data_IF_215835866872
#
_entry.id   IF_215835866872
#
_cell.length_a   1.000
_cell.length_b   1.000
_cell.length_c   1.000
_cell.angle_alpha   90.00
_cell.angle_beta   90.00
_cell.angle_gamma   90.00
#
_symmetry.space_group_name_H-M   'P 1'
#
loop_
_entity.id
_entity.type
_entity.pdbx_description
1 polymer ?
#
# COMPACT_ATOMS: atom_id res chain seq x y z
N UNK A 1 -5.84 32.82 2.27
CA UNK A 1 -5.39 31.15 3.21
C UNK A 1 -5.65 30.52 2.22
N UNK A 2 -4.51 29.55 2.12
CA UNK A 2 -4.91 28.36 1.18
C UNK A 2 -5.79 27.18 1.91
N UNK A 3 -6.79 27.42 1.29
CA UNK A 3 -7.90 25.93 1.64
C UNK A 3 -7.22 24.91 1.64
N UNK A 4 -6.22 23.81 2.27
CA UNK A 4 -5.85 22.60 2.24
C UNK A 4 -7.53 21.49 2.28
N UNK A 5 -7.67 21.57 0.70
CA UNK A 5 -8.65 20.45 0.06
C UNK A 5 -7.55 19.58 0.23
N UNK A 6 -7.90 18.84 1.31
CA UNK A 6 -7.72 17.01 1.65
C UNK A 6 -8.69 16.57 1.30
N UNK A 7 -8.44 16.34 -0.25
CA UNK A 7 -9.67 15.13 -0.80
C UNK A 7 -9.47 13.72 0.47
N UNK A 8 -10.62 13.07 1.01
CA UNK A 8 -10.42 11.95 1.90
C UNK A 8 -10.55 10.97 0.50
N UNK A 9 -11.45 11.41 0.09
CA UNK A 9 -11.72 10.56 -1.03
C UNK A 9 -10.70 9.84 -2.29
N UNK A 10 -9.42 11.11 -2.28
CA UNK A 10 -8.10 10.56 -3.08
C UNK A 10 -7.32 9.87 -2.05
N UNK A 11 -7.22 9.87 -1.21
CA UNK A 11 -6.67 9.03 0.03
C UNK A 11 -7.39 7.91 -0.24
N UNK A 12 -8.36 7.83 0.15
CA UNK A 12 -9.16 6.00 0.04
C UNK A 12 -8.60 5.63 -1.42
N UNK A 13 -8.77 6.41 -2.25
CA UNK A 13 -8.61 5.90 -3.67
C UNK A 13 -7.40 5.28 -3.71
N UNK A 14 -5.95 6.15 -3.50
CA UNK A 14 -4.72 5.49 -3.03
C UNK A 14 -4.28 4.62 -2.49
N UNK A 15 -4.94 4.41 -1.18
CA UNK A 15 -5.30 3.37 -0.61
C UNK A 15 -5.51 1.93 -1.39
N UNK A 16 -6.91 2.12 -1.54
CA UNK A 16 -7.36 0.86 -3.09
C UNK A 16 -6.27 0.49 -3.84
N UNK A 17 -6.20 1.61 -4.72
CA UNK A 17 -4.69 1.43 -5.62
C UNK A 17 -3.51 0.49 -5.06
N UNK A 18 -3.01 0.74 -3.92
CA UNK A 18 -1.99 0.17 -3.83
C UNK A 18 -2.48 -1.18 -3.04
N UNK A 19 -3.53 -1.01 -2.75
CA UNK A 19 -3.97 -2.57 -2.22
C UNK A 19 -4.05 -3.44 -3.58
N UNK A 20 -4.80 -3.56 -4.58
CA UNK A 20 -5.03 -3.70 -5.73
C UNK A 20 -3.72 -4.30 -5.93
N UNK A 21 -2.25 -3.03 -6.24
CA UNK A 21 -0.76 -3.75 -6.62
C UNK A 21 -0.52 -4.52 -5.76
N UNK A 22 -0.79 -5.03 -4.47
CA UNK A 22 -0.01 -5.86 -3.92
C UNK A 22 -0.66 -6.96 -4.07
N UNK A 23 -1.76 -7.14 -4.76
CA UNK A 23 -2.69 -8.59 -4.32
C UNK A 23 -2.64 -9.34 -6.25
N UNK A 24 -1.91 -8.12 -6.84
CA UNK A 24 -1.20 -8.09 -8.65
C UNK A 24 -0.56 -8.71 -8.62
N UNK A 25 1.31 -8.49 -7.41
CA UNK A 25 2.32 -8.87 -7.20
C UNK A 25 2.18 -9.86 -6.41
N UNK A 26 1.62 -10.46 -5.74
CA UNK A 26 1.21 -11.82 -5.03
C UNK A 26 0.36 -13.05 -5.83
N UNK A 27 -0.01 -12.26 -7.11
CA UNK A 27 -0.67 -13.17 -7.93
C UNK A 27 0.12 -14.79 -8.42
N UNK A 28 -0.43 -15.91 -8.42
CA UNK A 28 0.50 -17.02 -8.87
C UNK A 28 1.54 -16.52 -10.00
N UNK A 29 0.15 -15.88 -11.33
CA UNK A 29 1.64 -15.66 -12.35
C UNK A 29 2.89 -14.55 -12.32
N UNK A 30 2.71 -13.59 -11.51
CA UNK A 30 3.87 -13.04 -10.80
C UNK A 30 4.64 -13.35 -9.71
N UNK A 31 4.70 -14.35 -9.34
CA UNK A 31 4.97 -14.46 -7.87
C UNK A 31 6.25 -15.56 -8.17
N UNK A 32 5.79 -16.30 -9.30
CA UNK A 32 6.94 -17.35 -9.65
C UNK A 32 7.20 -17.70 -11.46
N UNK A 33 8.28 -17.67 -11.47
CA UNK A 33 8.76 -18.59 -12.96
C UNK A 33 8.09 -20.03 -13.23
N UNK A 34 7.70 -20.52 -12.05
CA UNK A 34 7.25 -22.00 -12.30
C UNK A 34 8.11 -23.12 -12.71
N UNK A 35 7.76 -24.32 -12.60
CA UNK A 35 8.53 -25.45 -13.00
C UNK A 35 9.38 -25.20 -14.61
N UNK A 36 9.18 -24.20 -15.29
CA UNK A 36 9.54 -24.05 -16.35
C UNK A 36 11.31 -23.86 -15.95
N UNK A 37 11.30 -23.10 -14.62
CA UNK A 37 13.16 -23.24 -14.91
C UNK A 37 13.58 -24.71 -14.54
N UNK A 38 13.29 -25.91 -13.99
CA UNK A 38 14.00 -27.15 -13.77
C UNK A 38 13.94 -27.67 -15.40
N UNK A 39 12.82 -27.12 -16.80
CA UNK A 39 12.56 -28.28 -17.85
C UNK A 39 13.85 -27.58 -18.52
N UNK A 40 15.11 -26.37 -18.52
CA UNK A 40 15.66 -25.70 -19.13
C UNK A 40 16.68 -26.45 -19.90
N UNK A 41 17.23 -27.76 -19.09
CA UNK A 41 18.51 -29.21 -19.54
C UNK A 41 19.31 -28.67 -19.73
N UNK A 42 19.90 -27.14 -19.07
CA UNK A 42 21.07 -26.74 -19.30
C UNK A 42 21.42 -26.27 -18.00
N UNK A 43 22.30 -26.60 -16.81
CA UNK A 43 23.00 -26.49 -15.74
C UNK A 43 23.27 -24.44 -15.35
N UNK A 44 24.15 -24.08 -16.51
CA UNK A 44 23.99 -22.58 -16.20
C UNK A 44 23.06 -22.00 -16.35
N UNK A 45 22.11 -22.12 -16.97
CA UNK A 45 20.87 -21.35 -17.21
C UNK A 45 19.58 -22.04 -16.27
N UNK A 46 19.71 -22.82 -15.88
CA UNK A 46 19.09 -23.24 -14.44
C UNK A 46 19.27 -22.48 -13.67
N UNK A 47 20.83 -22.61 -12.79
CA UNK A 47 21.15 -21.56 -12.02
C UNK A 47 20.77 -20.34 -11.92
N UNK A 48 20.97 -19.72 -13.43
CA UNK A 48 20.84 -18.05 -13.45
C UNK A 48 19.34 -17.89 -13.23
N UNK A 49 18.07 -18.94 -13.80
CA UNK A 49 17.22 -18.89 -13.71
C UNK A 49 16.70 -19.06 -12.20
N UNK A 50 17.11 -19.54 -11.34
CA UNK A 50 17.27 -19.95 -9.70
C UNK A 50 17.67 -18.55 -8.98
N UNK A 51 19.08 -18.10 -9.42
CA UNK A 51 18.89 -16.60 -8.19
C UNK A 51 18.50 -15.52 -9.27
N UNK A 52 17.44 -15.73 -10.52
CA UNK A 52 16.14 -14.40 -11.05
C UNK A 52 15.49 -14.87 -9.82
N UNK A 53 14.91 -15.79 -10.10
CA UNK A 53 13.39 -16.27 -9.13
C UNK A 53 14.01 -15.93 -7.63
N UNK A 54 15.12 -16.23 -6.98
CA UNK A 54 15.30 -15.97 -5.69
C UNK A 54 15.12 -13.94 -5.26
N UNK A 55 16.10 -13.33 -6.36
CA UNK A 55 16.26 -12.29 -6.63
C UNK A 55 15.21 -11.51 -6.52
N UNK A 56 14.14 -12.15 -7.34
CA UNK A 56 12.60 -11.40 -7.98
C UNK A 56 12.10 -11.92 -6.83
N UNK A 57 11.90 -12.31 -5.88
CA UNK A 57 10.95 -13.22 -4.34
C UNK A 57 11.88 -11.50 -3.60
N UNK A 58 12.83 -11.87 -3.22
CA UNK A 58 12.86 -11.04 -2.30
C UNK A 58 12.71 -9.36 -2.69
N UNK A 59 13.17 -9.10 -3.86
CA UNK A 59 12.74 -7.99 -4.21
C UNK A 59 11.01 -7.15 -4.15
N UNK A 60 10.34 -8.47 -5.09
CA UNK A 60 8.76 -8.37 -4.52
C UNK A 60 8.22 -8.41 -2.76
N UNK A 61 8.83 -9.08 -1.58
CA UNK A 61 8.69 -9.31 -0.46
C UNK A 61 8.86 -7.75 0.01
N UNK A 62 9.95 -6.44 -0.21
CA UNK A 62 10.56 -5.74 -0.30
C UNK A 62 9.45 -4.58 -0.67
N UNK A 63 8.93 -4.65 -2.03
CA UNK A 63 7.98 -3.77 -2.48
C UNK A 63 6.33 -4.73 -1.69
N UNK A 64 6.45 -5.36 -1.42
CA UNK A 64 5.19 -5.20 -0.29
C UNK A 64 5.15 -4.72 0.87
N UNK A 65 6.36 -5.08 1.39
CA UNK A 65 6.35 -3.95 2.42
C UNK A 65 6.15 -2.26 2.84
N UNK A 66 6.78 -1.93 1.27
CA UNK A 66 6.87 -0.39 0.99
C UNK A 66 5.34 -0.30 1.25
N UNK A 67 4.28 -0.75 -0.19
CA UNK A 67 3.17 -0.89 -0.38
C UNK A 67 2.18 -0.69 1.16
N UNK A 68 2.17 -1.97 1.76
CA UNK A 68 1.45 -1.19 2.81
C UNK A 68 1.87 -0.26 4.08
N UNK A 69 3.34 0.43 3.86
CA UNK A 69 3.82 1.35 4.69
C UNK A 69 3.29 2.31 4.52
N UNK A 70 2.77 2.66 2.70
CA UNK A 70 2.27 4.03 1.81
C UNK A 70 1.12 4.13 2.62
N UNK A 71 0.20 2.93 2.00
CA UNK A 71 -0.90 2.28 2.33
C UNK A 71 -1.55 2.63 4.09
N UNK A 72 -0.75 2.34 4.73
CA UNK A 72 -0.85 2.77 6.35
C UNK A 72 -0.58 4.07 6.83
N UNK A 73 0.13 5.02 6.39
CA UNK A 73 0.24 6.31 6.11
C UNK A 73 -0.80 6.92 5.25
N UNK A 74 -1.48 6.63 4.25
CA UNK A 74 -2.40 7.12 3.70
C UNK A 74 -3.91 6.98 4.43
N UNK A 75 -3.87 6.00 4.95
CA UNK A 75 -5.09 5.64 6.16
C UNK A 75 -4.77 6.71 7.29
N UNK A 76 -3.69 6.32 7.81
CA UNK A 76 -3.29 7.46 8.79
C UNK A 76 -3.99 8.79 8.85
N UNK A 77 -3.13 9.16 7.76
CA UNK A 77 -3.90 10.41 6.98
C UNK A 77 -4.84 11.33 7.12
N UNK A 78 -5.91 10.29 6.56
CA UNK A 78 -7.06 10.25 6.22
C UNK A 78 -7.92 10.14 7.50
N UNK A 79 -7.67 9.32 8.61
CA UNK A 79 -8.22 9.18 9.90
C UNK A 79 -7.64 10.53 10.63
N UNK A 80 -7.00 10.90 10.93
CA UNK A 80 -6.67 12.22 11.76
C UNK A 80 -7.43 13.61 10.56
N UNK A 81 -7.53 13.69 9.60
CA UNK A 81 -8.66 14.61 9.28
C UNK A 81 -9.64 14.98 9.39
N UNK A 82 -10.26 13.74 9.32
CA UNK A 82 -11.08 13.07 9.61
C UNK A 82 -12.21 13.11 11.07
N UNK A 83 -10.89 12.68 12.40
CA UNK A 83 -11.35 13.15 13.48
C UNK A 83 -10.98 14.53 14.05
N UNK A 84 -10.45 15.31 12.97
CA UNK A 84 -9.87 16.86 13.38
C UNK A 84 -11.47 17.59 12.96
N UNK A 85 -12.09 16.96 11.47
CA UNK A 85 -13.31 17.63 11.09
C UNK A 85 -14.31 17.26 12.16
N UNK A 86 -14.74 15.87 12.47
CA UNK A 86 -15.45 15.44 14.02
C UNK A 86 -15.33 16.64 15.31
N UNK A 87 -14.45 16.88 15.59
CA UNK A 87 -14.03 17.64 16.56
C UNK A 87 -14.38 19.17 15.93
N UNK A 88 -14.05 19.62 14.83
CA UNK A 88 -14.69 20.57 14.97
C UNK A 88 -16.15 21.03 14.37
N UNK A 89 -16.75 20.00 14.06
CA UNK A 89 -18.22 19.77 14.16
C UNK A 89 -18.78 20.07 15.23
N UNK A 90 -18.57 19.32 16.54
CA UNK A 90 -18.70 19.43 17.68
C UNK A 90 -18.25 19.81 18.46
N UNK A 91 -17.30 21.11 18.40
CA UNK A 91 -17.01 22.60 18.99
C UNK A 91 -17.96 23.38 18.31
N UNK A 92 -18.45 23.37 17.09
CA UNK A 92 -19.25 24.32 16.49
C UNK A 92 -20.89 24.15 17.00
N UNK A 93 -20.90 22.61 17.11
CA UNK A 93 -22.65 22.38 17.56
C UNK A 93 -23.00 22.45 19.22
N UNK A 94 -22.05 22.56 19.87
CA UNK A 94 -21.54 22.91 21.43
C UNK A 94 -20.96 24.30 21.90
N UNK A 95 -21.56 24.99 21.14
CA UNK A 95 -20.56 26.22 22.09
C UNK A 95 -20.45 26.37 23.58
N UNK A 96 -21.55 25.85 24.11
CA UNK A 96 -21.38 26.11 25.69
C UNK A 96 -20.65 25.52 26.72
N UNK A 97 -19.81 24.31 25.95
CA UNK A 97 -18.78 23.82 27.20
C UNK A 97 -17.78 24.41 27.36
N UNK A 98 -17.25 25.47 26.49
CA UNK A 98 -15.63 26.23 26.42
C UNK A 98 -15.35 27.27 27.54
N UNK A 99 -16.66 27.49 28.25
CA UNK A 99 -16.66 28.07 29.92
C UNK A 99 -17.45 27.99 31.11
N UNK A 100 -16.60 26.89 31.30
CA UNK A 100 -17.38 26.22 32.56
C UNK A 100 -16.12 25.58 32.96
#
# INVERSE_FOLDING_TARGET
MSVIDVPGAELERVHDLLQRTKELMDSASIRSMGAVVDTLGQRELEGAAHEFEKRWGDGRHVIAKDLDGVRDAAKAVADAFRETDEQTVAALENPEGATS
#
